data_IF_029549431682
#
_entry.id   IF_029549431682
#
_cell.length_a   1.000
_cell.length_b   1.000
_cell.length_c   1.000
_cell.angle_alpha   90.00
_cell.angle_beta   90.00
_cell.angle_gamma   90.00
#
_symmetry.space_group_name_H-M   'P 1'
#
loop_
_entity.id
_entity.type
_entity.pdbx_description
1 polymer ?
#
# COMPACT_ATOMS: atom_id res chain seq x y z
N UNK A 1 2.76 -9.33 9.65
CA UNK A 1 3.45 -8.23 9.99
C UNK A 1 4.78 -8.07 9.48
N UNK A 2 5.12 -7.28 9.02
CA UNK A 2 6.66 -6.93 8.22
C UNK A 2 8.15 -7.22 8.57
N UNK A 3 7.93 -6.49 10.26
CA UNK A 3 9.07 -6.82 10.90
C UNK A 3 9.27 -5.39 10.69
N UNK A 4 9.17 -4.17 10.35
CA UNK A 4 9.54 -2.85 10.45
C UNK A 4 8.21 -2.07 10.75
N UNK A 5 8.53 -0.77 10.97
CA UNK A 5 7.72 0.12 11.55
C UNK A 5 7.67 1.41 10.65
N UNK A 6 6.59 2.06 10.13
CA UNK A 6 6.59 3.25 9.27
C UNK A 6 5.70 3.93 9.49
N UNK A 7 5.92 5.48 8.85
CA UNK A 7 4.99 7.17 9.49
C UNK A 7 4.06 6.65 8.34
N UNK A 8 3.09 7.36 8.21
CA UNK A 8 1.97 7.90 7.40
C UNK A 8 2.47 8.98 6.76
N UNK A 9 3.61 9.84 7.06
CA UNK A 9 4.04 10.80 6.30
C UNK A 9 5.29 10.51 5.03
N UNK A 10 5.66 8.99 5.82
CA UNK A 10 6.58 8.68 4.86
C UNK A 10 6.16 7.53 3.85
N UNK A 11 5.04 6.88 4.10
CA UNK A 11 3.94 5.92 3.10
C UNK A 11 3.78 7.33 1.87
N UNK A 12 3.06 8.32 2.43
CA UNK A 12 2.54 9.55 1.17
C UNK A 12 3.77 9.52 0.28
N UNK A 13 4.76 10.12 0.97
CA UNK A 13 5.93 9.99 0.04
C UNK A 13 6.29 9.16 -1.18
N UNK A 14 6.19 8.19 -0.76
CA UNK A 14 6.61 6.73 -1.82
C UNK A 14 5.32 6.76 -2.26
N UNK A 15 3.80 6.96 -1.85
CA UNK A 15 2.53 6.88 -3.19
C UNK A 15 2.83 8.42 -4.21
N UNK A 16 3.33 9.54 -3.64
CA UNK A 16 3.56 10.65 -4.68
C UNK A 16 4.42 9.96 -5.50
N UNK A 17 5.72 9.40 -5.24
CA UNK A 17 6.76 9.70 -5.71
C UNK A 17 5.92 8.33 -7.53
N UNK A 18 5.45 7.35 -6.54
CA UNK A 18 5.23 6.49 -7.31
C UNK A 18 3.96 6.15 -8.27
N UNK A 19 2.87 7.00 -7.92
CA UNK A 19 1.90 7.86 -9.30
C UNK A 19 2.18 9.01 -9.78
N UNK A 20 3.69 9.53 -9.38
CA UNK A 20 4.22 10.72 -10.23
C UNK A 20 3.17 12.10 -10.13
N UNK A 21 2.34 12.06 -8.65
CA UNK A 21 1.96 13.41 -8.49
C UNK A 21 2.80 14.07 -7.06
N UNK A 22 2.29 15.39 -7.61
CA UNK A 22 2.88 16.03 -6.41
C UNK A 22 3.02 15.70 -4.69
N UNK A 23 3.48 16.18 -3.53
CA UNK A 23 3.74 16.07 -2.62
C UNK A 23 3.16 17.03 -1.89
N UNK A 24 2.09 16.60 -1.15
CA UNK A 24 1.50 17.91 -0.16
C UNK A 24 1.79 17.43 1.08
N UNK A 25 1.91 18.13 1.98
CA UNK A 25 2.10 17.89 3.43
C UNK A 25 0.92 18.06 3.87
N UNK A 26 0.15 17.27 4.68
CA UNK A 26 -1.14 17.13 5.36
C UNK A 26 -0.81 17.99 6.58
N UNK A 27 -1.70 19.02 6.86
CA UNK A 27 -1.99 20.07 7.75
C UNK A 27 -3.02 19.67 9.19
N UNK A 28 -2.52 19.14 10.03
CA UNK A 28 -3.68 19.32 11.42
C UNK A 28 -4.15 19.42 11.46
N UNK A 29 -4.61 21.00 11.24
CA UNK A 29 -5.39 22.06 11.64
C UNK A 29 -7.09 21.81 10.39
N UNK A 30 -6.20 21.16 8.90
CA UNK A 30 -7.50 20.95 8.10
C UNK A 30 -8.50 19.42 8.10
N UNK A 31 -9.53 20.21 8.71
CA UNK A 31 -10.42 18.87 8.69
C UNK A 31 -10.68 18.44 7.05
N UNK A 32 -10.06 17.09 6.57
CA UNK A 32 -10.39 16.42 5.29
C UNK A 32 -11.45 15.56 6.16
N UNK A 33 -12.16 15.15 5.12
CA UNK A 33 -13.39 14.45 5.09
C UNK A 33 -13.56 13.33 3.84
N UNK A 34 -12.38 12.35 4.11
CA UNK A 34 -11.93 11.32 2.88
C UNK A 34 -13.33 11.06 2.53
N UNK A 35 -14.12 10.37 3.23
CA UNK A 35 -15.37 9.44 2.88
C UNK A 35 -16.24 10.40 2.04
N UNK A 36 -17.10 11.63 2.40
CA UNK A 36 -17.04 12.97 1.57
C UNK A 36 -16.69 13.08 0.13
N UNK A 37 -15.37 13.10 -0.12
CA UNK A 37 -14.68 13.46 -1.24
C UNK A 37 -14.81 12.32 -1.98
N UNK A 38 -15.08 10.99 -1.56
CA UNK A 38 -14.87 10.50 -2.75
C UNK A 38 -16.50 9.72 -3.20
N UNK A 39 -17.16 10.32 -2.50
CA UNK A 39 -18.94 9.55 -3.22
C UNK A 39 -19.22 10.09 -4.33
N UNK A 40 -18.45 11.27 -5.08
CA UNK A 40 -18.42 11.65 -6.60
C UNK A 40 -17.61 11.22 -7.42
N UNK A 41 -16.82 10.20 -7.08
CA UNK A 41 -15.54 9.64 -8.34
C UNK A 41 -15.84 9.20 -8.79
N UNK A 42 -16.86 8.36 -8.86
CA UNK A 42 -17.54 7.16 -9.70
C UNK A 42 -17.20 7.22 -10.76
N UNK A 43 -17.82 8.50 -11.74
CA UNK A 43 -17.87 8.49 -12.97
C UNK A 43 -16.34 9.43 -13.51
N UNK A 44 -15.83 9.41 -12.67
CA UNK A 44 -13.78 9.95 -12.88
C UNK A 44 -12.93 8.66 -12.76
N UNK A 45 -13.66 7.65 -12.04
CA UNK A 45 -12.82 6.11 -11.95
C UNK A 45 -13.40 6.09 -13.39
N UNK A 46 -14.69 5.64 -13.64
CA UNK A 46 -14.69 5.01 -14.69
C UNK A 46 -14.20 5.72 -16.32
N UNK A 47 -14.01 7.19 -16.52
CA UNK A 47 -13.25 7.83 -17.38
C UNK A 47 -11.73 6.94 -17.00
N UNK A 48 -11.39 7.80 -16.02
CA UNK A 48 -10.00 6.60 -15.60
C UNK A 48 -9.48 5.40 -16.66
N UNK A 49 -11.07 4.71 -16.17
CA UNK A 49 -10.80 2.78 -16.74
C UNK A 49 -10.59 2.79 -18.30
N UNK A 50 -11.92 3.79 -18.90
CA UNK A 50 -11.21 3.78 -20.25
C UNK A 50 -10.36 4.49 -20.90
N UNK A 51 -9.26 5.37 -20.27
CA UNK A 51 -8.65 6.48 -21.19
C UNK A 51 -7.62 5.66 -20.72
N UNK A 52 -7.60 4.86 -19.70
CA UNK A 52 -6.04 3.90 -19.61
C UNK A 52 -6.26 2.14 -19.79
N UNK A 53 -7.19 1.96 -20.37
CA UNK A 53 -7.49 0.98 -20.67
C UNK A 53 -7.68 0.01 -19.93
N UNK A 54 -8.20 -0.11 -18.49
CA UNK A 54 -8.11 -0.86 -17.25
C UNK A 54 -8.92 -2.01 -17.37
N UNK A 55 -8.81 -2.75 -16.34
CA UNK A 55 -10.05 -3.72 -16.53
C UNK A 55 -11.13 -2.92 -15.95
N UNK A 56 -12.08 -3.47 -16.49
CA UNK A 56 -13.60 -3.09 -16.26
C UNK A 56 -13.80 -3.43 -14.89
N UNK A 57 -13.75 -2.15 -13.85
CA UNK A 57 -13.95 -2.36 -12.75
C UNK A 57 -14.81 -1.43 -11.80
N UNK A 58 -15.85 -1.58 -11.18
CA UNK A 58 -16.54 -0.50 -10.22
C UNK A 58 -15.52 0.27 -9.07
N UNK A 59 -15.78 1.57 -9.12
CA UNK A 59 -15.15 1.79 -7.67
C UNK A 59 -15.45 1.35 -6.56
N UNK A 60 -16.37 0.78 -5.78
CA UNK A 60 -16.96 0.20 -4.75
C UNK A 60 -16.46 -1.14 -4.78
N UNK A 61 -15.75 -1.94 -5.82
CA UNK A 61 -14.85 -3.06 -6.16
C UNK A 61 -14.02 -3.29 -5.79
N UNK A 62 -13.33 -2.23 -5.80
CA UNK A 62 -11.63 -1.74 -5.85
C UNK A 62 -11.10 -1.24 -4.40
N UNK A 63 -12.06 -0.47 -3.77
CA UNK A 63 -12.14 0.78 -2.63
C UNK A 63 -12.50 -0.09 -1.11
N UNK A 64 -11.90 0.52 -0.70
CA UNK A 64 -12.54 0.43 1.15
C UNK A 64 -12.63 1.78 1.83
N UNK A 65 -13.30 2.93 1.77
CA UNK A 65 -13.23 4.02 1.76
C UNK A 65 -13.58 4.81 3.01
N UNK A 66 -14.64 3.54 3.41
CA UNK A 66 -14.99 3.59 4.90
C UNK A 66 -13.59 3.26 5.77
N UNK A 67 -13.41 1.95 5.56
CA UNK A 67 -12.15 1.47 6.41
C UNK A 67 -10.86 2.20 6.43
N UNK A 68 -10.32 3.02 5.19
CA UNK A 68 -9.11 3.42 4.86
C UNK A 68 -9.24 5.05 6.06
N UNK A 69 -10.50 5.58 5.98
CA UNK A 69 -10.54 6.59 6.52
C UNK A 69 -10.43 6.60 8.36
N UNK A 70 -11.08 5.44 8.37
CA UNK A 70 -10.92 4.94 10.05
C UNK A 70 -9.92 4.51 10.44
N UNK A 71 -9.00 3.62 9.69
CA UNK A 71 -7.51 3.91 10.08
C UNK A 71 -6.19 5.06 9.80
N UNK A 72 -6.88 5.70 9.28
CA UNK A 72 -5.67 7.08 9.33
C UNK A 72 -6.70 7.98 9.88
N UNK A 73 -7.52 8.00 10.96
CA UNK A 73 -8.31 8.56 12.19
C UNK A 73 -7.36 8.56 13.16
N UNK A 74 -7.01 7.00 12.95
CA UNK A 74 -6.07 6.79 14.62
C UNK A 74 -5.28 7.34 15.15
N UNK A 75 -5.22 8.11 16.03
CA UNK A 75 -4.29 8.99 16.84
C UNK A 75 -3.25 8.32 17.74
N UNK A 76 -3.29 6.73 17.48
CA UNK A 76 -2.27 5.77 17.92
C UNK A 76 -1.44 5.00 16.80
N UNK A 77 -0.48 4.89 16.92
CA UNK A 77 0.73 3.92 15.80
C UNK A 77 -0.03 2.46 16.61
N UNK A 78 -0.50 1.74 15.49
CA UNK A 78 -1.04 0.53 15.93
C UNK A 78 0.30 -0.95 15.46
N UNK A 79 1.29 -0.81 16.23
CA UNK A 79 2.00 -1.71 16.16
C UNK A 79 1.85 -3.02 16.89
N UNK A 80 2.45 -4.06 16.47
CA UNK A 80 2.23 -5.36 16.63
C UNK A 80 3.37 -6.23 16.81
N UNK A 81 3.82 -6.92 17.74
CA UNK A 81 5.21 -7.87 17.57
C UNK A 81 5.49 -9.09 17.14
N UNK A 82 6.82 -9.25 16.73
CA UNK A 82 6.67 -10.48 15.61
C UNK A 82 7.83 -11.41 16.58
N UNK A 83 7.68 -10.99 17.88
CA UNK A 83 8.63 -12.05 18.62
C UNK A 83 8.41 -13.58 18.78
N UNK A 84 6.65 -13.56 18.88
CA UNK A 84 6.40 -14.98 19.12
C UNK A 84 6.94 -15.67 17.67
N UNK A 85 6.82 -15.16 16.14
CA UNK A 85 6.93 -15.32 15.28
C UNK A 85 8.38 -15.73 15.03
N UNK A 86 9.59 -15.23 15.40
CA UNK A 86 10.81 -15.58 15.20
C UNK A 86 10.99 -16.36 16.60
N UNK A 87 10.58 -16.34 17.69
CA UNK A 87 10.93 -17.49 18.08
C UNK A 87 10.33 -18.96 17.94
N UNK A 88 9.44 -19.35 17.12
CA UNK A 88 8.57 -20.37 16.37
C UNK A 88 9.13 -20.54 15.54
N UNK A 89 10.35 -19.97 14.73
CA UNK A 89 11.32 -20.39 13.41
C UNK A 89 11.22 -19.36 12.28
N UNK A 90 10.04 -18.60 12.39
CA UNK A 90 9.87 -17.47 11.25
C UNK A 90 10.41 -16.36 11.41
N UNK A 91 11.48 -16.41 10.13
CA UNK A 91 12.11 -15.47 10.23
C UNK A 91 12.01 -14.30 8.83
N UNK A 92 11.21 -14.51 8.26
CA UNK A 92 11.13 -13.52 7.38
C UNK A 92 10.36 -12.50 8.10
N UNK A 93 11.22 -11.35 6.95
CA UNK A 93 10.67 -10.30 6.90
C UNK A 93 10.49 -9.11 5.29
N UNK A 94 9.64 -7.91 5.31
CA UNK A 94 10.09 -7.58 4.60
C UNK A 94 9.76 -5.99 4.61
N UNK A 95 10.68 -5.16 3.67
CA UNK A 95 10.74 -3.68 3.98
C UNK A 95 9.04 -2.93 3.42
N UNK A 96 8.25 -2.32 4.30
CA UNK A 96 7.11 -1.90 3.91
C UNK A 96 6.94 -0.59 2.60
N UNK A 97 8.06 0.04 2.66
CA UNK A 97 7.79 1.13 1.77
C UNK A 97 8.04 0.53 -0.01
N UNK A 98 9.51 -0.55 0.76
CA UNK A 98 9.85 -1.31 -1.09
C UNK A 98 8.25 -2.02 -1.69
N UNK A 99 7.55 -2.39 -1.11
CA UNK A 99 6.72 -3.41 -0.95
C UNK A 99 5.44 -2.59 -1.71
N UNK A 100 5.32 -1.68 -1.53
CA UNK A 100 4.31 -0.65 -1.69
C UNK A 100 4.78 -0.07 -3.22
N UNK A 101 5.96 -0.11 -3.84
CA UNK A 101 6.12 0.41 -5.01
C UNK A 101 6.17 -0.96 -6.16
N UNK A 102 6.50 -2.52 -5.60
CA UNK A 102 6.33 -3.85 -6.04
C UNK A 102 4.87 -3.83 -6.03
N UNK A 103 3.90 -3.34 -5.39
CA UNK A 103 2.55 -4.00 -5.31
C UNK A 103 2.25 -2.75 -6.47
N UNK A 104 2.59 -1.61 -6.66
CA UNK A 104 2.22 -0.68 -7.74
C UNK A 104 2.61 -1.66 -9.44
N UNK A 105 3.56 -2.25 -9.30
CA UNK A 105 4.04 -3.34 -10.70
C UNK A 105 3.37 -3.85 -10.69
N UNK A 106 2.95 -4.84 -9.78
CA UNK A 106 1.98 -6.04 -9.90
C UNK A 106 0.93 -5.48 -10.41
N UNK A 107 0.35 -4.88 -9.63
CA UNK A 107 -1.15 -4.01 -10.32
C UNK A 107 -1.01 -3.39 -11.64
N UNK A 108 -0.32 -2.46 -12.38
CA UNK A 108 0.21 -2.51 -13.51
C UNK A 108 0.58 -3.60 -14.54
N UNK A 109 0.94 -4.56 -14.02
CA UNK A 109 2.07 -5.69 -14.66
C UNK A 109 1.14 -6.55 -14.83
N UNK A 110 -0.16 -6.84 -14.12
CA UNK A 110 -0.99 -7.93 -14.62
C UNK A 110 -1.32 -8.19 -16.26
N UNK A 111 -0.99 -7.60 -17.07
CA UNK A 111 -1.10 -7.34 -18.38
C UNK A 111 -0.13 -8.45 -18.86
N UNK A 112 1.60 -8.87 -18.49
CA UNK A 112 2.53 -9.56 -18.53
C UNK A 112 2.97 -10.24 -17.57
N UNK A 113 2.44 -12.04 -17.76
CA UNK A 113 2.64 -12.50 -16.23
C UNK A 113 4.59 -13.04 -16.48
N UNK A 114 5.26 -12.01 -15.91
CA UNK A 114 6.75 -12.24 -15.51
C UNK A 114 6.51 -12.64 -14.17
N UNK A 115 6.44 -13.92 -13.84
CA UNK A 115 6.91 -14.35 -12.44
C UNK A 115 7.72 -13.57 -11.91
N UNK A 116 7.71 -13.16 -11.36
CA UNK A 116 8.56 -12.22 -9.87
C UNK A 116 9.36 -12.97 -9.04
N UNK A 117 10.11 -14.02 -9.32
CA UNK A 117 10.67 -15.44 -8.51
C UNK A 117 12.18 -14.59 -8.09
N UNK A 118 11.54 -12.83 -7.17
CA UNK A 118 12.50 -12.79 -6.19
C UNK A 118 13.08 -13.10 -5.33
N UNK A 119 13.73 -14.56 -5.12
CA UNK A 119 14.53 -14.91 -3.85
C UNK A 119 13.85 -14.85 -2.36
N UNK A 120 12.59 -15.21 -2.62
CA UNK A 120 12.39 -15.23 -1.29
C UNK A 120 12.54 -16.85 -0.73
N UNK A 121 13.91 -17.04 0.03
CA UNK A 121 14.33 -18.15 0.97
C UNK A 121 15.75 -18.54 -0.13
N UNK A 122 16.53 -18.37 -0.36
CA UNK A 122 18.05 -19.01 -0.52
C UNK A 122 18.86 -17.56 0.78
N UNK A 123 19.19 -17.78 1.95
CA UNK A 123 20.35 -17.26 2.54
C UNK A 123 20.41 -18.85 3.41
N UNK A 124 20.41 -19.83 3.08
CA UNK A 124 21.55 -21.17 3.69
C UNK A 124 22.40 -20.84 3.80
N UNK A 125 23.23 -19.76 4.98
CA UNK A 125 24.32 -19.83 5.30
C UNK A 125 24.54 -20.63 6.65
N UNK A 126 24.82 -22.12 6.25
CA UNK A 126 26.07 -22.83 7.06
C UNK A 126 26.55 -21.99 8.56
N UNK A 127 26.28 -22.87 9.26
CA UNK A 127 26.86 -23.15 10.59
C UNK A 127 28.15 -22.99 10.42
N UNK A 128 28.82 -22.03 11.17
CA UNK A 128 30.48 -22.54 11.89
C UNK A 128 30.42 -21.26 12.78
#
# INVERSE_FOLDING_TARGET
MNGDVFTWNMMWKVLCDTFGVEFVPFDEKERFDFVEFMKDKREVWDTIVEENGLYATKMEEITCVDEIYQVLKLEIQHVCSMNKSREFGFHGYENTLKMTRKMKIYVDGGHNGEEYSGNLCTNNGAAD
#
